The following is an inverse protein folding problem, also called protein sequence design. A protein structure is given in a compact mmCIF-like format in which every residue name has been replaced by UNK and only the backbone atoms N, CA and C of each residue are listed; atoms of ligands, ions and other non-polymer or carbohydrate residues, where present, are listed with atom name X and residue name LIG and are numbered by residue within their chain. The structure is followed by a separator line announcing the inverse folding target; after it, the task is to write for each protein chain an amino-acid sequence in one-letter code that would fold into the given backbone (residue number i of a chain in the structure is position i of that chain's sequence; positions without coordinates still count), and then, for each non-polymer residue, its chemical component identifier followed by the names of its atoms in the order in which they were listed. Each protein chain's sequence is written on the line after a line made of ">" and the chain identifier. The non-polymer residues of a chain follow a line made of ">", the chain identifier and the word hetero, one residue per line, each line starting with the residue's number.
data_IF_755362930552
#
_entry.id   IF_755362930552
#
_cell.length_a   1.000
_cell.length_b   1.000
_cell.length_c   1.000
_cell.angle_alpha   90.00
_cell.angle_beta   90.00
_cell.angle_gamma   90.00
#
_symmetry.space_group_name_H-M   'P 1'
#
loop_
_entity.id
_entity.type
_entity.pdbx_description
1 polymer ?
#
# COMPACT_ATOMS: atom_id res chain seq x y z
N UNK A 1 -4.61 35.36 -14.52
CA UNK A 1 -3.52 34.26 -13.73
C UNK A 1 -4.32 32.70 -14.60
N UNK A 2 -3.35 32.84 -15.35
CA UNK A 2 -3.23 32.01 -16.30
C UNK A 2 -3.42 30.14 -15.81
N UNK A 3 -4.73 29.94 -15.85
CA UNK A 3 -5.21 28.43 -15.59
C UNK A 3 -4.60 27.46 -16.37
N UNK A 4 -3.57 26.87 -15.91
CA UNK A 4 -2.49 25.92 -16.45
C UNK A 4 -3.93 24.50 -16.89
N UNK A 5 -4.48 24.45 -17.90
CA UNK A 5 -4.99 23.31 -18.20
C UNK A 5 -4.25 21.92 -18.58
N UNK A 6 -4.41 21.25 -17.45
CA UNK A 6 -3.51 20.17 -17.91
C UNK A 6 -4.00 18.79 -18.71
N UNK A 7 -3.55 18.91 -19.95
CA UNK A 7 -4.38 18.43 -20.64
C UNK A 7 -3.81 16.91 -20.27
N UNK A 8 -4.55 15.90 -19.51
CA UNK A 8 -4.28 14.90 -19.32
C UNK A 8 -4.36 13.63 -20.60
N UNK A 9 -4.52 13.59 -21.75
CA UNK A 9 -4.69 12.21 -22.53
C UNK A 9 -3.58 12.27 -22.91
N UNK A 10 -3.33 10.84 -23.07
CA UNK A 10 -2.31 10.19 -23.56
C UNK A 10 -0.55 10.57 -22.96
N UNK A 11 -0.54 10.60 -21.28
CA UNK A 11 0.79 10.91 -20.87
C UNK A 11 0.47 10.10 -19.83
N UNK A 12 1.49 8.82 -19.22
CA UNK A 12 1.82 8.59 -18.32
C UNK A 12 2.00 9.61 -16.99
N UNK A 13 0.97 9.51 -15.62
CA UNK A 13 1.35 10.21 -14.47
C UNK A 13 1.19 9.29 -13.31
N UNK A 14 2.00 10.44 -12.50
CA UNK A 14 2.54 9.86 -11.10
C UNK A 14 2.25 11.14 -10.27
N UNK A 15 1.31 9.88 -9.28
CA UNK A 15 0.83 10.76 -8.02
C UNK A 15 1.64 10.50 -6.57
N UNK A 16 1.80 11.61 -6.04
CA UNK A 16 2.62 11.17 -4.51
C UNK A 16 1.85 11.43 -2.97
N UNK A 17 1.53 10.32 -2.59
CA UNK A 17 0.32 10.35 -1.04
C UNK A 17 1.11 10.27 -0.45
N UNK A 18 1.02 10.72 0.92
CA UNK A 18 1.25 11.11 1.97
C UNK A 18 0.57 9.80 3.12
N UNK A 19 0.50 8.77 3.17
CA UNK A 19 -0.48 7.77 4.19
C UNK A 19 -0.33 8.45 5.72
N UNK A 20 -1.24 8.48 6.56
CA UNK A 20 -1.17 8.65 7.79
C UNK A 20 -1.49 7.89 8.58
N UNK A 21 -1.15 7.11 9.48
CA UNK A 21 -1.71 6.04 10.15
C UNK A 21 -1.41 6.06 11.95
N UNK A 22 -2.41 5.42 12.77
CA UNK A 22 -1.63 5.56 14.14
C UNK A 22 -1.77 4.17 14.27
N UNK A 23 -0.65 4.21 14.85
CA UNK A 23 0.37 2.80 15.06
C UNK A 23 -0.77 2.07 16.64
N UNK A 24 -1.14 2.79 17.09
CA UNK A 24 -2.12 2.49 18.26
C UNK A 24 -3.08 3.26 18.03
N UNK A 25 -4.52 2.76 17.52
CA UNK A 25 -5.89 3.56 17.27
C UNK A 25 -6.15 4.33 18.66
N UNK A 26 -5.69 4.11 19.64
CA UNK A 26 -6.34 5.22 20.52
C UNK A 26 -5.60 5.75 21.55
N UNK A 27 -4.37 6.07 21.10
CA UNK A 27 -2.81 6.79 20.89
C UNK A 27 -2.47 7.66 19.92
N UNK A 28 -2.87 9.26 19.81
CA UNK A 28 -2.95 9.83 18.68
C UNK A 28 -1.40 10.49 18.32
N UNK A 29 -0.66 10.21 19.32
CA UNK A 29 0.84 10.19 19.53
C UNK A 29 1.47 8.81 18.76
N UNK A 30 0.89 8.24 18.40
CA UNK A 30 1.61 6.68 17.98
C UNK A 30 1.58 6.90 16.50
N UNK A 31 1.14 8.45 16.04
CA UNK A 31 1.07 8.54 14.36
C UNK A 31 2.04 8.21 13.56
N UNK A 32 2.12 7.90 12.59
CA UNK A 32 3.12 7.58 11.83
C UNK A 32 2.95 8.00 10.45
N UNK A 33 4.09 8.11 9.63
CA UNK A 33 3.41 8.59 7.61
C UNK A 33 4.65 8.01 6.60
N UNK A 34 4.00 7.73 6.04
CA UNK A 34 4.53 6.96 4.50
C UNK A 34 4.57 7.03 3.36
N UNK A 35 5.18 7.29 2.84
CA UNK A 35 5.39 8.35 1.20
C UNK A 35 5.24 7.32 0.38
N UNK A 36 4.10 7.28 -0.10
CA UNK A 36 3.48 6.11 -1.55
C UNK A 36 3.57 6.91 -2.68
N UNK A 37 4.13 6.29 -3.89
CA UNK A 37 3.71 6.39 -5.41
C UNK A 37 2.65 5.56 -6.39
N UNK A 38 1.74 6.50 -7.01
CA UNK A 38 0.83 6.01 -7.46
C UNK A 38 1.57 6.22 -8.98
N UNK A 39 1.70 5.09 -10.01
CA UNK A 39 1.76 5.46 -11.29
C UNK A 39 0.45 4.98 -12.35
N UNK A 40 0.06 5.60 -12.93
CA UNK A 40 -0.72 5.26 -14.02
C UNK A 40 -0.50 5.61 -15.56
N UNK A 41 -0.96 4.28 -16.11
CA UNK A 41 -0.81 4.60 -17.68
C UNK A 41 -2.28 3.88 -18.39
N UNK A 42 -2.63 4.24 -19.44
CA UNK A 42 -3.88 4.06 -19.77
C UNK A 42 -4.38 2.69 -20.00
N UNK A 43 -3.54 1.42 -19.38
CA UNK A 43 -4.12 0.60 -18.95
C UNK A 43 -3.97 -0.51 -17.67
N UNK A 44 -3.40 0.38 -16.95
CA UNK A 44 -3.48 -0.05 -15.12
C UNK A 44 -2.62 1.13 -14.79
N UNK A 45 -2.62 1.03 -13.05
CA UNK A 45 -1.81 1.43 -11.96
C UNK A 45 -1.14 0.57 -11.50
N UNK A 46 0.55 1.50 -10.92
CA UNK A 46 0.77 0.76 -9.50
C UNK A 46 1.00 1.74 -8.68
N UNK A 47 0.80 1.16 -7.24
CA UNK A 47 0.89 1.62 -6.13
C UNK A 47 1.89 1.04 -5.37
N UNK A 48 2.81 2.04 -4.98
CA UNK A 48 3.94 1.51 -4.18
C UNK A 48 4.66 2.13 -3.24
N UNK A 49 5.58 2.29 -2.29
CA UNK A 49 6.15 2.75 -1.38
C UNK A 49 6.94 3.24 -1.52
N UNK A 50 7.82 4.48 -1.48
CA UNK A 50 8.71 5.06 -2.25
C UNK A 50 9.82 4.77 -1.25
N UNK A 51 9.91 3.68 -0.07
CA UNK A 51 10.48 3.02 0.54
C UNK A 51 11.31 2.27 -0.25
N UNK A 52 11.36 1.65 -1.28
CA UNK A 52 11.07 0.46 -2.71
C UNK A 52 12.21 1.24 -3.23
N UNK A 53 11.93 2.92 -3.77
CA UNK A 53 12.70 3.37 -4.65
C UNK A 53 14.08 4.06 -3.72
N UNK A 54 14.30 3.90 -2.74
CA UNK A 54 15.50 4.61 -1.93
C UNK A 54 16.49 3.27 -2.09
N UNK A 55 16.12 2.31 -2.26
CA UNK A 55 17.16 0.86 -2.07
C UNK A 55 17.07 0.37 -3.62
N UNK A 56 18.13 1.10 -4.20
CA UNK A 56 17.94 1.21 -6.12
C UNK A 56 18.51 -0.28 -6.88
N UNK A 57 18.20 -1.14 -5.62
CA UNK A 57 18.74 -2.54 -6.79
C UNK A 57 16.98 -3.60 -6.55
N UNK A 58 17.29 -4.11 -8.40
CA UNK A 58 16.30 -5.22 -8.38
C UNK A 58 16.21 -6.67 -6.77
N UNK A 59 17.12 -6.05 -5.93
CA UNK A 59 17.22 -7.66 -5.00
C UNK A 59 16.45 -6.84 -3.72
N UNK A 60 15.74 -5.62 -3.61
CA UNK A 60 15.44 -5.41 -2.82
C UNK A 60 14.37 -5.04 -2.27
N UNK A 61 13.21 -5.05 -2.99
CA UNK A 61 11.87 -4.48 -2.62
C UNK A 61 11.38 -5.54 -2.01
N UNK A 62 11.42 -7.40 -1.44
CA UNK A 62 10.88 -7.42 -0.80
C UNK A 62 12.08 -7.92 -0.23
N UNK A 63 13.43 -7.60 -0.33
CA UNK A 63 14.54 -8.35 0.73
C UNK A 63 14.62 -8.02 2.17
N UNK A 64 14.22 -7.00 2.63
CA UNK A 64 14.29 -6.33 4.24
C UNK A 64 13.51 -6.87 5.25
N UNK A 65 12.32 -7.38 5.05
CA UNK A 65 11.55 -7.51 6.32
C UNK A 65 10.20 -8.69 6.53
N UNK A 66 10.30 -9.34 7.81
CA UNK A 66 9.36 -10.22 7.55
C UNK A 66 7.62 -9.90 7.08
N UNK A 67 7.36 -8.80 7.08
CA UNK A 67 6.32 -8.52 6.07
C UNK A 67 6.75 -7.08 4.97
N UNK A 68 6.93 -7.12 3.53
CA UNK A 68 7.45 -5.78 3.03
C UNK A 68 5.94 -5.15 2.95
N UNK A 69 5.85 -4.13 2.55
CA UNK A 69 5.13 -3.14 2.32
C UNK A 69 4.46 -3.60 0.83
N UNK A 70 3.28 -3.66 0.64
CA UNK A 70 2.63 -4.41 -0.60
C UNK A 70 3.08 -3.18 -1.74
N UNK A 71 2.90 -3.84 -2.83
CA UNK A 71 2.69 -3.35 -3.96
C UNK A 71 1.16 -3.66 -4.83
N UNK A 72 0.56 -2.37 -5.15
CA UNK A 72 -0.61 -2.91 -5.63
C UNK A 72 -0.77 -2.50 -7.16
N UNK A 73 -1.11 -2.93 -7.70
CA UNK A 73 -1.44 -3.37 -9.28
C UNK A 73 -2.67 -3.24 -9.74
N UNK A 74 -3.31 -2.42 -10.39
CA UNK A 74 -4.90 -2.35 -10.69
C UNK A 74 -4.60 -2.19 -12.07
N UNK A 75 -5.67 -3.43 -13.09
CA UNK A 75 -5.85 -3.01 -14.22
C UNK A 75 -7.01 -3.03 -15.05
N UNK A 76 -7.13 -2.27 -15.65
CA UNK A 76 -8.49 -1.75 -15.64
C UNK A 76 -9.33 -2.55 -16.92
N UNK A 77 -8.82 -3.06 -17.91
CA UNK A 77 -9.49 -4.20 -18.71
C UNK A 77 -10.19 -5.14 -17.99
N UNK A 78 -10.06 -5.57 -17.31
CA UNK A 78 -10.50 -6.55 -16.05
C UNK A 78 -10.74 -6.01 -14.66
N UNK A 79 -10.15 -4.97 -14.79
CA UNK A 79 -11.10 -4.79 -13.23
C UNK A 79 -10.41 -5.51 -11.97
N UNK A 80 -9.32 -6.12 -12.37
CA UNK A 80 -8.78 -6.99 -11.46
C UNK A 80 -7.28 -5.97 -10.55
N UNK A 81 -7.09 -6.66 -9.14
CA UNK A 81 -6.21 -5.69 -8.35
C UNK A 81 -5.76 -7.19 -7.93
N UNK A 82 -4.55 -6.72 -8.33
CA UNK A 82 -2.70 -7.58 -7.92
C UNK A 82 -2.57 -6.83 -6.64
N UNK A 83 -2.11 -7.68 -5.54
CA UNK A 83 -1.18 -7.42 -4.80
C UNK A 83 -0.07 -7.93 -4.26
N UNK A 84 0.87 -7.77 -3.99
CA UNK A 84 2.43 -8.27 -4.31
C UNK A 84 3.16 -7.81 -2.89
N UNK A 85 3.75 -9.27 -1.77
CA UNK A 85 3.94 -9.14 -0.81
C UNK A 85 4.70 -10.11 -0.46
N UNK A 86 5.74 -9.69 0.30
CA UNK A 86 6.56 -10.51 1.10
C UNK A 86 6.08 -10.95 2.64
N UNK A 87 5.66 -11.92 3.07
CA UNK A 87 5.52 -12.59 4.60
C UNK A 87 5.88 -13.81 4.95
N UNK A 88 6.56 -13.37 6.00
CA UNK A 88 7.57 -14.19 6.23
C UNK A 88 9.06 -14.39 5.90
N UNK A 89 9.19 -15.86 5.39
CA UNK A 89 9.93 -15.59 3.92
C UNK A 89 9.79 -16.06 2.83
N UNK A 90 8.18 -15.98 2.78
CA UNK A 90 7.60 -16.42 1.27
C UNK A 90 7.04 -15.14 0.38
N UNK A 91 7.03 -15.17 -0.69
CA UNK A 91 6.34 -14.18 -1.79
C UNK A 91 4.84 -14.61 -2.26
N UNK A 92 4.17 -13.71 -1.82
CA UNK A 92 2.80 -13.79 -2.25
C UNK A 92 1.98 -13.23 -3.49
N UNK A 93 1.39 -13.81 -4.20
CA UNK A 93 0.46 -12.69 -5.56
C UNK A 93 -0.68 -13.06 -4.78
N UNK A 94 -1.80 -12.20 -4.53
CA UNK A 94 -3.28 -11.63 -4.35
C UNK A 94 -3.98 -11.23 -5.55
N UNK A 95 -4.78 -12.09 -5.92
CA UNK A 95 -5.75 -11.53 -7.05
C UNK A 95 -6.84 -11.28 -6.39
N UNK A 96 -7.57 -9.89 -6.75
CA UNK A 96 -8.89 -9.64 -5.81
C UNK A 96 -9.81 -9.06 -6.84
N UNK A 97 -11.23 -9.09 -7.45
CA UNK A 97 -11.81 -8.18 -7.56
C UNK A 97 -12.37 -7.39 -6.87
N UNK A 98 -11.92 -6.21 -6.30
CA UNK A 98 -12.29 -5.36 -5.49
C UNK A 98 -13.81 -4.68 -5.76
N UNK A 99 -15.09 -4.61 -6.22
CA UNK A 99 -16.05 -4.23 -6.42
C UNK A 99 -16.30 -3.20 -5.76
N UNK A 100 -15.50 -1.77 -5.33
CA UNK A 100 -15.78 -0.55 -4.59
C UNK A 100 -17.54 -0.36 -5.12
N UNK A 101 -18.63 -0.01 -4.63
CA UNK A 101 -19.71 0.53 -4.30
C UNK A 101 -20.24 1.96 -3.77
N UNK A 102 -19.20 3.03 -4.57
CA UNK A 102 -18.90 4.16 -3.94
C UNK A 102 -20.46 4.82 -3.82
N UNK A 103 -21.15 5.31 -2.86
CA UNK A 103 -22.39 6.44 -2.76
C UNK A 103 -21.35 7.54 -2.97
N UNK A 104 -21.46 8.52 -4.11
CA UNK A 104 -21.19 9.93 -4.12
C UNK A 104 -22.55 10.64 -3.75
N UNK A 105 -21.65 11.88 -2.12
CA UNK A 105 -22.38 12.34 -1.66
C UNK A 105 -22.45 13.84 -2.52
N UNK A 106 -23.50 15.21 -1.99
CA UNK A 106 -23.23 16.51 -2.40
C UNK A 106 -22.36 17.10 -1.83
N UNK A 107 -21.79 16.81 -0.74
CA UNK A 107 -20.54 17.40 0.21
C UNK A 107 -19.47 17.77 -0.79
N UNK A 108 -19.06 19.06 -1.42
CA UNK A 108 -17.82 19.45 -2.29
C UNK A 108 -16.77 20.73 -1.15
N UNK A 109 -15.68 19.79 -1.14
CA UNK A 109 -15.03 20.86 -0.66
C UNK A 109 -13.27 21.51 -1.46
N UNK A 110 -12.80 22.28 -1.34
CA UNK A 110 -11.45 22.48 -2.33
C UNK A 110 -10.48 22.00 -1.39
N UNK A 111 -9.54 21.02 -1.76
CA UNK A 111 -8.40 20.72 -1.09
C UNK A 111 -7.07 20.63 -1.83
N UNK A 112 -6.25 21.15 -1.57
CA UNK A 112 -4.99 21.04 -2.34
C UNK A 112 -5.09 21.83 -3.41
N UNK A 113 -5.77 22.69 -3.86
CA UNK A 113 -5.65 23.64 -5.12
C UNK A 113 -7.19 22.85 -5.62
N UNK A 114 -7.75 21.74 -5.72
CA UNK A 114 -8.74 21.02 -6.49
C UNK A 114 -10.64 20.86 -6.11
N UNK A 115 -11.04 21.27 -7.39
CA UNK A 115 -12.77 20.86 -6.56
C UNK A 115 -12.69 19.42 -6.39
N UNK A 116 -12.75 19.73 -5.38
CA UNK A 116 -13.69 17.86 -4.52
C UNK A 116 -14.75 17.84 -4.78
N UNK A 117 -15.33 16.42 -4.68
CA UNK A 117 -16.66 15.68 -4.12
C UNK A 117 -16.21 14.82 -3.45
N UNK A 118 -17.24 14.66 -2.60
CA UNK A 118 -17.02 13.76 -1.28
C UNK A 118 -17.77 12.09 -1.59
N UNK A 119 -17.07 11.19 -1.52
CA UNK A 119 -18.17 9.79 -1.44
C UNK A 119 -17.84 9.20 -0.40
N UNK A 120 -18.94 8.06 -0.18
CA UNK A 120 -18.23 7.25 0.99
C UNK A 120 -18.38 5.81 0.24
N UNK A 121 -17.41 4.38 1.26
CA UNK A 121 -17.98 3.30 0.63
C UNK A 121 -17.28 2.57 2.08
N UNK A 122 -18.08 1.39 2.16
CA UNK A 122 -17.60 0.57 3.03
C UNK A 122 -16.69 -0.60 2.77
N UNK A 123 -15.42 -1.03 3.05
CA UNK A 123 -14.53 -1.75 2.53
C UNK A 123 -13.28 -2.41 3.38
N UNK A 124 -13.34 -3.57 3.20
CA UNK A 124 -12.02 -4.20 4.08
C UNK A 124 -12.26 -3.82 5.64
N UNK A 125 -13.71 -3.79 6.02
CA UNK A 125 -14.20 -4.01 7.21
C UNK A 125 -14.17 -2.31 7.84
N UNK A 126 -13.93 -1.37 7.09
CA UNK A 126 -14.38 -0.27 7.02
C UNK A 126 -14.58 0.77 6.53
N UNK A 127 -15.76 2.37 6.83
CA UNK A 127 -16.07 2.99 5.96
C UNK A 127 -15.20 3.79 5.94
N UNK A 128 -14.97 4.35 4.71
CA UNK A 128 -14.38 5.24 4.15
C UNK A 128 -15.25 5.87 3.11
N UNK A 129 -14.19 7.75 3.34
CA UNK A 129 -14.49 8.83 2.49
C UNK A 129 -13.80 9.33 1.82
N UNK A 130 -13.92 9.26 0.54
CA UNK A 130 -13.01 9.47 -0.54
C UNK A 130 -13.33 10.83 -1.17
N UNK A 131 -12.65 12.50 -1.36
CA UNK A 131 -12.77 13.67 -1.62
C UNK A 131 -12.09 13.01 -3.19
N UNK A 132 -12.42 13.01 -3.95
CA UNK A 132 -12.24 12.91 -6.06
C UNK A 132 -12.88 14.10 -6.34
N UNK A 133 -11.35 14.73 -7.28
CA UNK A 133 -11.66 15.36 -8.59
C UNK A 133 -11.61 14.97 -9.79
N UNK A 134 -12.80 15.47 -10.67
CA UNK A 134 -13.55 15.40 -12.02
C UNK A 134 -11.93 16.39 -12.79
N UNK A 135 -11.38 17.21 -12.02
CA UNK A 135 -10.35 18.55 -12.83
C UNK A 135 -8.76 17.04 -13.34
N UNK A 136 -8.54 15.90 -12.66
CA UNK A 136 -7.99 14.88 -13.31
C UNK A 136 -9.23 13.81 -13.52
N UNK A 137 -9.72 13.27 -14.50
CA UNK A 137 -10.44 12.44 -14.98
C UNK A 137 -10.31 10.82 -15.05
N UNK A 138 -8.98 10.74 -14.09
CA UNK A 138 -8.10 9.10 -13.87
C UNK A 138 -9.14 8.82 -12.43
N UNK A 139 -9.83 7.29 -13.10
CA UNK A 139 -11.30 6.70 -11.98
C UNK A 139 -9.81 5.49 -10.83
N UNK A 140 -9.25 6.47 -10.45
CA UNK A 140 -7.83 5.91 -9.70
C UNK A 140 -7.51 6.12 -8.33
N UNK A 141 -6.66 6.06 -7.20
CA UNK A 141 -6.54 6.27 -6.24
C UNK A 141 -6.07 5.52 -5.37
N UNK A 142 -5.37 5.95 -4.34
CA UNK A 142 -4.16 5.57 -2.95
C UNK A 142 -4.42 3.97 -3.02
N UNK A 143 -3.73 3.19 -2.98
CA UNK A 143 -3.56 1.42 -1.96
C UNK A 143 -5.02 1.05 -3.70
N UNK A 144 -6.13 -0.03 -2.68
CA UNK A 144 -7.05 -0.62 -3.38
C UNK A 144 -8.34 0.52 -4.04
N UNK A 145 -7.64 1.48 -3.38
CA UNK A 145 -9.54 2.41 -4.47
C UNK A 145 -9.07 3.19 -5.50
N UNK A 146 -10.78 2.87 -6.44
CA UNK A 146 -10.40 3.22 -7.78
C UNK A 146 -12.14 3.23 -7.68
N UNK A 147 -12.26 3.81 -9.01
CA UNK A 147 -14.00 3.61 -9.71
C UNK A 147 -14.91 4.86 -9.32
N UNK A 148 -14.36 6.26 -8.89
CA UNK A 148 -14.88 7.21 -9.13
C UNK A 148 -14.72 8.01 -10.26
N UNK A 149 -15.15 8.66 -10.70
CA UNK A 149 -15.37 10.10 -12.00
C UNK A 149 -14.00 10.76 -11.56
N UNK A 150 -13.08 10.52 -10.99
CA UNK A 150 -12.02 11.30 -11.11
C UNK A 150 -10.80 10.96 -10.30
N UNK A 151 -9.64 11.50 -10.13
CA UNK A 151 -8.79 11.24 -8.87
C UNK A 151 -9.06 11.23 -7.76
N UNK A 152 -9.11 9.80 -6.98
CA UNK A 152 -9.11 10.78 -5.21
C UNK A 152 -7.75 11.12 -4.78
N UNK A 153 -8.35 12.28 -4.33
CA UNK A 153 -7.42 13.54 -3.57
C UNK A 153 -7.15 12.90 -2.13
N UNK A 154 -7.76 12.52 -1.82
CA UNK A 154 -7.51 12.32 0.29
C UNK A 154 -8.98 11.03 0.21
N UNK A 155 -8.49 10.38 1.19
CA UNK A 155 -9.35 9.46 1.69
C UNK A 155 -8.78 9.00 2.44
N UNK A 156 -9.87 9.08 3.54
CA UNK A 156 -9.82 8.81 5.11
C UNK A 156 -10.80 7.80 5.30
N UNK A 157 -10.30 7.02 6.32
CA UNK A 157 -11.56 6.29 7.47
C UNK A 157 -12.43 7.24 8.41
N UNK A 158 -13.68 6.69 8.54
CA UNK A 158 -14.38 7.48 9.62
C UNK A 158 -14.22 7.71 10.60
N UNK A 159 -13.02 6.35 11.10
CA UNK A 159 -12.43 7.51 12.49
C UNK A 159 -10.84 8.12 12.68
N UNK A 160 -10.74 8.32 11.20
CA UNK A 160 -9.16 9.32 11.10
C UNK A 160 -8.21 8.19 11.29
N UNK A 161 -8.38 6.97 11.44
CA UNK A 161 -7.21 6.42 11.72
C UNK A 161 -6.39 5.91 10.62
N UNK A 162 -6.87 6.01 9.63
CA UNK A 162 -6.11 5.73 8.35
C UNK A 162 -6.59 6.94 7.44
N UNK A 163 -5.13 7.96 6.89
CA UNK A 163 -5.37 9.02 6.26
C UNK A 163 -4.68 8.63 4.38
N UNK A 164 -4.97 8.78 3.84
CA UNK A 164 -4.62 9.51 2.37
C UNK A 164 -4.63 10.61 1.71
N UNK A 165 -3.21 11.52 1.52
CA UNK A 165 -3.56 13.01 0.95
C UNK A 165 -2.71 12.93 0.18
N UNK A 166 -3.19 13.62 -1.33
CA UNK A 166 -2.29 13.76 -2.45
C UNK A 166 -1.26 14.81 -2.11
N UNK A 167 -0.40 14.73 -2.51
CA UNK A 167 0.91 15.81 -2.51
C UNK A 167 1.61 15.96 -3.09
N UNK A 168 1.67 15.20 -4.49
CA UNK A 168 2.49 16.00 -5.76
C UNK A 168 1.94 15.15 -7.14
N UNK A 169 1.88 15.95 -8.50
CA UNK A 169 0.98 15.47 -9.55
C UNK A 169 2.35 15.81 -10.17
N UNK A 170 2.95 14.89 -10.91
CA UNK A 170 4.07 15.04 -12.01
C UNK A 170 3.14 14.00 -13.42
N UNK A 171 4.07 14.53 -14.83
CA UNK A 171 4.05 13.38 -15.60
C UNK A 171 5.19 12.73 -15.31
N UNK A 172 4.97 11.35 -16.14
CA UNK A 172 5.77 10.48 -15.83
C UNK A 172 6.48 10.03 -16.96
N UNK A 173 8.06 10.04 -16.75
CA UNK A 173 8.49 9.16 -18.09
C UNK A 173 8.41 8.52 -18.69
N UNK A 174 8.76 8.03 -19.85
CA UNK A 174 9.22 7.13 -21.02
C UNK A 174 9.79 6.08 -20.13
N UNK A 175 9.80 5.13 -18.84
CA UNK A 175 10.35 4.12 -18.76
C UNK A 175 9.64 3.85 -16.93
N UNK A 176 8.05 4.54 -16.65
CA UNK A 176 7.27 4.72 -15.24
C UNK A 176 7.14 3.28 -14.25
N UNK A 177 7.26 2.22 -15.18
CA UNK A 177 6.87 0.78 -14.67
C UNK A 177 7.91 -0.07 -14.64
N UNK A 178 9.28 0.43 -14.68
CA UNK A 178 10.20 -0.41 -14.51
C UNK A 178 9.88 -2.02 -12.95
N UNK A 179 9.22 -1.41 -11.98
CA UNK A 179 8.56 -2.32 -11.24
C UNK A 179 7.90 -3.60 -11.63
N UNK A 180 6.99 -3.65 -12.72
CA UNK A 180 6.43 -4.46 -12.97
C UNK A 180 7.62 -5.63 -13.76
N UNK A 181 8.25 -5.08 -14.18
CA UNK A 181 9.41 -6.18 -14.42
C UNK A 181 9.84 -7.49 -13.96
N UNK A 182 10.11 -6.41 -12.86
CA UNK A 182 10.80 -7.58 -11.43
C UNK A 182 9.65 -8.21 -11.24
N UNK A 183 8.11 -7.80 -10.81
CA UNK A 183 7.19 -8.59 -10.28
C UNK A 183 7.07 -9.88 -11.29
N UNK A 184 7.00 -9.71 -12.41
CA UNK A 184 6.97 -10.68 -13.57
C UNK A 184 7.94 -11.47 -13.29
N UNK A 185 9.39 -11.18 -13.19
CA UNK A 185 10.61 -12.04 -13.06
C UNK A 185 10.48 -13.13 -11.72
N UNK A 186 9.59 -12.20 -10.74
CA UNK A 186 9.90 -12.91 -9.67
C UNK A 186 8.63 -13.86 -9.37
N UNK A 187 9.00 -14.91 -8.88
CA UNK A 187 8.34 -16.55 -8.54
C UNK A 187 7.16 -16.13 -7.52
N UNK A 188 6.18 -16.02 -7.45
CA UNK A 188 5.40 -15.30 -6.70
C UNK A 188 4.38 -16.73 -6.07
N UNK A 189 3.84 -16.86 -5.06
CA UNK A 189 2.53 -18.12 -4.46
C UNK A 189 1.72 -17.58 -4.70
N UNK A 190 0.93 -18.32 -5.32
CA UNK A 190 -0.49 -17.72 -5.75
C UNK A 190 -1.59 -17.86 -4.17
N UNK A 191 -2.51 -16.55 -3.78
CA UNK A 191 -3.40 -17.36 -2.75
C UNK A 191 -4.80 -16.54 -2.79
N UNK A 192 -5.38 -17.11 -2.73
CA UNK A 192 -6.80 -16.11 -2.42
C UNK A 192 -7.04 -15.65 -1.38
N UNK A 193 -7.57 -14.11 -1.60
CA UNK A 193 -7.85 -13.54 -0.46
C UNK A 193 -8.16 -13.72 1.22
N UNK A 194 -8.95 -14.87 1.21
CA UNK A 194 -9.39 -15.55 1.86
C UNK A 194 -8.81 -16.92 2.66
N UNK A 195 -7.57 -17.07 1.88
CA UNK A 195 -6.07 -18.03 2.72
C UNK A 195 -5.07 -17.08 3.05
N UNK A 196 -5.36 -15.94 2.46
CA UNK A 196 -4.24 -14.69 3.04
C UNK A 196 -4.51 -14.42 3.94
N UNK A 197 -5.72 -13.89 4.40
CA UNK A 197 -6.70 -13.27 5.87
C UNK A 197 -6.16 -14.81 6.75
N UNK A 198 -6.18 -15.85 6.54
CA UNK A 198 -6.04 -17.16 7.48
C UNK A 198 -4.35 -17.12 7.60
N UNK A 199 -3.68 -17.04 6.92
CA UNK A 199 -2.24 -17.29 6.64
C UNK A 199 -1.98 -16.33 7.46
N UNK A 200 -2.23 -14.73 7.59
CA UNK A 200 -1.96 -12.95 7.58
C UNK A 200 -2.12 -13.20 9.24
N UNK A 201 -3.55 -14.00 9.91
CA UNK A 201 -3.84 -14.24 10.80
C UNK A 201 -3.16 -15.30 11.87
N UNK A 202 -2.29 -16.09 11.26
CA UNK A 202 -1.40 -17.38 11.54
C UNK A 202 0.21 -16.25 12.08
N UNK A 203 0.20 -16.13 11.44
CA UNK A 203 1.59 -14.78 11.27
C UNK A 203 1.65 -14.13 12.41
N UNK A 204 0.15 -13.32 12.37
CA UNK A 204 0.18 -12.48 13.87
C UNK A 204 -0.32 -12.95 15.23
N UNK A 205 -0.26 -14.61 14.99
CA UNK A 205 -0.33 -15.65 16.57
C UNK A 205 1.06 -15.90 16.46
N UNK A 206 1.82 -16.10 15.49
CA UNK A 206 3.50 -17.04 16.03
C UNK A 206 4.42 -16.19 14.32
N UNK A 207 4.74 -15.33 14.76
CA UNK A 207 5.24 -14.44 13.42
C UNK A 207 6.87 -15.55 13.16
N UNK A 208 7.53 -15.91 13.81
CA UNK A 208 8.76 -16.68 13.34
C UNK A 208 8.41 -18.26 13.83
N UNK A 209 7.03 -18.54 13.02
CA UNK A 209 6.90 -20.00 12.87
C UNK A 209 8.03 -21.16 11.96
N UNK A 210 8.04 -20.08 10.49
CA UNK A 210 8.76 -20.60 10.02
C UNK A 210 10.40 -20.27 9.99
N UNK A 211 10.55 -19.11 11.11
CA UNK A 211 12.52 -19.63 11.60
C UNK A 211 12.44 -20.49 12.39
N UNK A 212 11.49 -21.02 13.06
CA UNK A 212 12.02 -22.08 14.09
C UNK A 212 12.34 -23.42 13.18
N UNK A 213 12.09 -23.72 11.82
CA UNK A 213 12.11 -24.57 10.93
C UNK A 213 13.58 -24.69 11.27
N UNK A 214 14.31 -22.99 11.16
CA UNK A 214 15.73 -23.14 10.44
C UNK A 214 16.86 -24.14 11.57
N UNK A 215 17.76 -25.16 11.23
CA UNK A 215 18.65 -25.08 12.56
C UNK A 215 19.52 -23.84 13.09
N UNK A 216 19.07 -23.33 14.01
CA UNK A 216 19.64 -21.59 14.11
C UNK A 216 20.22 -22.37 15.75
N UNK A 217 21.32 -21.98 15.65
CA UNK A 217 22.06 -22.16 16.86
C UNK A 217 22.66 -20.48 17.53
N UNK A 218 23.41 -19.38 17.38
CA UNK A 218 23.48 -17.97 17.39
C UNK A 218 22.74 -16.97 16.30
N UNK A 219 22.10 -16.07 16.64
CA UNK A 219 21.69 -15.03 16.06
C UNK A 219 22.49 -14.13 16.23
N UNK A 220 22.38 -12.81 15.41
CA UNK A 220 22.55 -11.71 15.54
C UNK A 220 21.52 -10.61 15.43
N UNK A 221 21.27 -9.74 16.34
CA UNK A 221 20.64 -8.42 16.11
C UNK A 221 21.33 -7.16 16.71
N UNK A 222 21.19 -6.00 15.78
CA UNK A 222 21.88 -4.76 16.15
C UNK A 222 23.48 -4.46 16.63
N UNK A 223 24.08 -5.80 15.57
CA UNK A 223 25.85 -6.35 16.05
C UNK A 223 25.94 -6.85 16.88
N UNK A 224 25.09 -7.79 17.97
CA UNK A 224 25.41 -8.04 18.75
C UNK A 224 25.15 -9.37 18.57
N UNK A 225 25.47 -10.46 19.20
CA UNK A 225 25.79 -12.05 18.64
C UNK A 225 25.00 -12.55 20.19
N UNK A 226 23.98 -13.23 20.10
CA UNK A 226 23.36 -14.47 21.21
C UNK A 226 22.95 -15.80 20.58
N UNK A 227 22.65 -16.39 21.98
CA UNK A 227 22.06 -17.65 21.63
C UNK A 227 21.02 -17.64 21.06
N UNK A 228 20.35 -18.95 20.42
CA UNK A 228 19.16 -19.07 19.65
C UNK A 228 18.24 -18.80 20.88
N UNK A 229 18.14 -18.95 21.52
CA UNK A 229 16.54 -18.71 22.58
C UNK A 229 16.74 -17.36 23.29
N UNK A 230 17.90 -16.71 23.09
CA UNK A 230 17.82 -15.00 23.31
C UNK A 230 17.50 -14.55 21.74
N UNK A 231 17.82 -15.12 20.73
CA UNK A 231 17.52 -14.30 19.50
C UNK A 231 16.04 -14.52 19.15
N UNK A 232 15.77 -15.95 19.31
CA UNK A 232 14.28 -16.20 18.68
C UNK A 232 13.06 -15.09 20.16
N UNK A 233 13.45 -15.11 20.98
CA UNK A 233 12.74 -14.30 22.54
C UNK A 233 13.14 -12.91 22.14
N UNK A 234 13.94 -12.37 21.26
CA UNK A 234 14.28 -10.99 20.88
C UNK A 234 13.47 -10.48 19.85
N UNK A 235 13.29 -11.15 19.05
CA UNK A 235 12.95 -11.05 17.40
C UNK A 235 11.18 -11.70 17.79
N UNK A 236 11.03 -12.27 18.58
CA UNK A 236 8.91 -12.68 18.68
C UNK A 236 8.75 -10.94 19.60
N UNK A 237 9.30 -10.76 20.44
CA UNK A 237 9.22 -9.72 21.11
C UNK A 237 8.66 -8.56 20.28
N UNK A 238 10.14 -8.31 19.45
CA UNK A 238 10.21 -7.27 18.52
C UNK A 238 8.95 -6.80 17.25
N UNK A 239 8.92 -8.44 16.79
CA UNK A 239 8.20 -8.60 15.68
C UNK A 239 6.71 -8.63 16.34
N UNK A 240 6.37 -9.13 17.72
CA UNK A 240 4.83 -8.41 17.91
C UNK A 240 4.92 -7.52 18.69
N UNK A 241 5.55 -6.14 19.02
CA UNK A 241 5.60 -4.98 19.16
C UNK A 241 5.09 -4.45 17.87
N UNK A 242 5.72 -4.90 16.81
CA UNK A 242 5.85 -4.19 15.26
C UNK A 242 4.02 -4.51 15.10
N UNK A 243 3.76 -6.04 15.26
CA UNK A 243 2.15 -6.20 14.53
C UNK A 243 1.27 -5.74 15.59
N UNK A 244 1.29 -4.93 17.32
CA UNK A 244 0.47 -4.64 17.59
C UNK A 244 -0.07 -3.15 16.82
N UNK A 245 1.14 -2.68 16.10
CA UNK A 245 0.90 -0.87 16.08
C UNK A 245 0.79 -1.23 14.23
N UNK A 246 0.11 -2.56 13.89
CA UNK A 246 -0.31 -2.85 12.26
C UNK A 246 -2.13 -3.20 12.13
N UNK A 247 -2.57 -2.57 13.28
CA UNK A 247 -4.31 -2.52 13.45
C UNK A 247 -5.09 -1.95 12.21
#
# INVERSE_FOLDING_TARGET
>A
MVMNSVHLFGQNHSFTYEYRFLSDSTDVASQRKEIYTLKVDNRQSIYFSEYHKRRDSTENMFASTSKSKPVIVKYYDNTETHQYLKLSERLYHIKSNDKLNWQILEDMEYINGFHTQKASVNFAGRKWFAFFTKDIPIADGPYKFHGLPGLIIRLESDNKTHQFELLEVKSSEKNSFSYLNLINKTKWIDITPERYKKLYQQYRRNPLESWRRHDITKGTINGKTMSADEFFKTMEKMEKERLIKDK
#
